data_IF_486015207909
#
_entry.id   IF_486015207909
#
_cell.length_a   1.000
_cell.length_b   1.000
_cell.length_c   1.000
_cell.angle_alpha   90.00
_cell.angle_beta   90.00
_cell.angle_gamma   90.00
#
_symmetry.space_group_name_H-M   'P 1'
#
loop_
_entity.id
_entity.type
_entity.pdbx_description
1 polymer ?
#
# COMPACT_ATOMS: atom_id res chain seq x y z
N UNK A 1 -39.13 10.59 -36.41
CA UNK A 1 -38.09 11.54 -35.61
C UNK A 1 -37.62 11.60 -34.65
N UNK A 2 -37.69 11.12 -33.80
CA UNK A 2 -37.20 10.90 -31.88
C UNK A 2 -37.29 10.34 -31.01
N UNK A 3 -36.56 8.87 -31.46
CA UNK A 3 -36.25 8.12 -30.88
C UNK A 3 -34.76 7.30 -30.98
N UNK A 4 -33.99 8.14 -31.67
CA UNK A 4 -32.66 7.77 -31.44
C UNK A 4 -31.71 8.81 -31.12
N UNK A 5 -31.86 8.71 -30.04
CA UNK A 5 -30.98 9.54 -28.90
C UNK A 5 -30.62 9.30 -27.45
N UNK A 6 -30.95 8.32 -27.67
CA UNK A 6 -30.90 8.32 -25.67
C UNK A 6 -30.12 6.65 -25.82
N UNK A 7 -29.08 6.21 -26.85
CA UNK A 7 -28.31 4.79 -26.49
C UNK A 7 -26.92 5.27 -26.24
N UNK A 8 -26.33 5.89 -26.29
CA UNK A 8 -24.91 6.17 -26.16
C UNK A 8 -24.17 6.75 -25.07
N UNK A 9 -24.79 6.45 -23.96
CA UNK A 9 -23.72 6.40 -22.32
C UNK A 9 -24.01 4.90 -21.83
N UNK A 10 -23.04 4.53 -21.65
CA UNK A 10 -22.85 3.63 -20.54
C UNK A 10 -21.99 1.91 -21.50
N UNK A 11 -20.94 2.10 -22.33
CA UNK A 11 -20.43 1.01 -22.66
C UNK A 11 -18.90 1.21 -21.69
N UNK A 12 -19.09 0.89 -20.19
CA UNK A 12 -17.85 0.82 -19.34
C UNK A 12 -17.41 -0.92 -19.69
N UNK A 13 -16.26 -1.27 -19.71
CA UNK A 13 -15.92 -2.42 -20.14
C UNK A 13 -15.83 -3.04 -19.10
N UNK A 14 -16.89 -4.10 -19.07
CA UNK A 14 -17.38 -4.91 -17.76
C UNK A 14 -16.47 -6.20 -17.87
N UNK A 15 -15.42 -6.57 -17.31
CA UNK A 15 -14.52 -7.50 -17.10
C UNK A 15 -14.86 -8.58 -15.97
N UNK A 16 -15.01 -9.71 -16.34
CA UNK A 16 -15.42 -10.48 -15.07
C UNK A 16 -14.37 -11.25 -15.02
N UNK A 17 -13.45 -11.66 -13.92
CA UNK A 17 -12.42 -12.71 -13.99
C UNK A 17 -13.39 -13.88 -13.17
N UNK A 18 -13.22 -14.88 -13.11
CA UNK A 18 -13.55 -15.96 -12.44
C UNK A 18 -12.06 -17.06 -12.26
N UNK A 19 -11.91 -16.99 -10.67
CA UNK A 19 -11.29 -17.45 -9.91
C UNK A 19 -10.74 -19.05 -10.46
N UNK A 20 -9.59 -19.30 -11.53
CA UNK A 20 -9.48 -21.03 -11.91
C UNK A 20 -7.84 -20.99 -10.90
N UNK A 21 -7.75 -20.95 -10.11
CA UNK A 21 -6.69 -21.19 -9.19
C UNK A 21 -6.65 -20.88 -7.42
N UNK A 22 -5.65 -20.45 -7.25
CA UNK A 22 -5.26 -19.84 -5.76
C UNK A 22 -5.26 -18.43 -6.00
N UNK A 23 -4.46 -18.36 -7.35
CA UNK A 23 -4.68 -16.66 -7.44
C UNK A 23 -5.43 -16.38 -9.11
N UNK A 24 -5.59 -14.90 -9.02
CA UNK A 24 -6.18 -14.43 -10.66
C UNK A 24 -5.66 -14.00 -11.56
N UNK A 25 -4.99 -14.33 -12.42
CA UNK A 25 -4.49 -13.83 -13.77
C UNK A 25 -4.73 -12.80 -14.52
N UNK A 26 -4.35 -12.20 -15.40
CA UNK A 26 -4.11 -11.34 -16.72
C UNK A 26 -5.17 -10.15 -16.22
N UNK A 27 -5.54 -9.52 -14.81
CA UNK A 27 -5.98 -8.10 -14.57
C UNK A 27 -5.54 -6.89 -15.13
N UNK A 28 -6.01 -5.96 -15.41
CA UNK A 28 -6.02 -4.59 -16.29
C UNK A 28 -4.72 -4.07 -15.52
N UNK A 29 -3.54 -3.72 -16.28
CA UNK A 29 -2.59 -3.03 -15.59
C UNK A 29 -2.99 -1.47 -14.69
N UNK A 30 -3.88 -0.84 -14.65
CA UNK A 30 -4.55 0.30 -14.24
C UNK A 30 -4.73 -0.59 -12.80
N UNK A 31 -4.56 -1.47 -11.93
CA UNK A 31 -5.40 -2.24 -10.89
C UNK A 31 -4.91 -1.36 -9.77
N UNK A 32 -3.48 -1.14 -9.58
CA UNK A 32 -2.95 -0.26 -8.69
C UNK A 32 -3.51 0.93 -8.34
N UNK A 33 -4.09 1.76 -9.19
CA UNK A 33 -4.55 3.26 -9.20
C UNK A 33 -5.48 3.10 -8.90
N UNK A 34 -6.27 1.67 -8.65
CA UNK A 34 -7.80 1.43 -8.72
C UNK A 34 -8.40 2.32 -7.30
N UNK A 35 -9.24 2.82 -7.31
CA UNK A 35 -10.66 2.72 -6.45
C UNK A 35 -10.97 1.40 -5.94
N UNK A 36 -10.89 0.83 -4.68
CA UNK A 36 -11.22 -0.21 -4.81
C UNK A 36 -12.54 -0.32 -3.48
N UNK A 37 -13.51 -1.65 -3.92
CA UNK A 37 -14.82 -1.31 -2.68
C UNK A 37 -15.05 -3.11 -2.86
N UNK A 38 -16.20 -3.04 -2.09
CA UNK A 38 -16.78 -4.47 -1.96
C UNK A 38 -18.07 -4.98 -1.75
N UNK A 39 -18.73 -5.99 -1.94
CA UNK A 39 -19.68 -6.64 -1.51
C UNK A 39 -19.40 -7.27 -0.37
N UNK A 40 -20.49 -8.57 -0.17
CA UNK A 40 -20.91 -9.31 0.70
C UNK A 40 -19.61 -10.34 0.29
N UNK A 41 -19.37 -10.56 -1.26
CA UNK A 41 -18.78 -11.92 -1.91
C UNK A 41 -17.43 -11.30 -2.71
N UNK A 42 -18.17 -10.19 -3.04
CA UNK A 42 -16.92 -9.39 -4.60
C UNK A 42 -15.88 -8.75 -4.34
N UNK A 43 -15.42 -8.32 -4.77
CA UNK A 43 -13.97 -7.31 -4.85
C UNK A 43 -14.58 -6.37 -5.81
N UNK A 44 -14.41 -5.24 -6.25
CA UNK A 44 -14.86 -4.32 -7.06
C UNK A 44 -13.49 -3.48 -7.31
N UNK A 45 -12.92 -3.03 -8.43
CA UNK A 45 -11.93 -1.88 -8.57
C UNK A 45 -12.48 -1.12 -9.47
N UNK A 46 -12.47 -0.07 -9.59
CA UNK A 46 -12.82 0.70 -10.57
C UNK A 46 -11.31 2.01 -11.01
N UNK A 47 -11.02 2.45 -12.60
CA UNK A 47 -10.10 2.92 -12.61
C UNK A 47 -10.24 4.01 -12.32
N UNK A 48 -9.08 5.32 -12.44
CA UNK A 48 -9.29 6.50 -12.39
C UNK A 48 -10.39 7.05 -13.39
N UNK A 49 -10.42 6.40 -14.36
CA UNK A 49 -11.03 6.60 -16.25
C UNK A 49 -12.36 6.23 -15.98
N UNK A 50 -13.01 5.58 -15.06
CA UNK A 50 -13.75 4.79 -14.66
C UNK A 50 -14.16 3.16 -14.95
N UNK A 51 -13.23 2.82 -15.67
CA UNK A 51 -13.43 1.16 -16.02
C UNK A 51 -13.15 0.76 -14.45
N UNK A 52 -14.16 -0.53 -15.28
CA UNK A 52 -14.86 -1.45 -13.77
C UNK A 52 -14.48 -2.96 -14.06
N UNK A 53 -13.80 -3.12 -12.93
CA UNK A 53 -13.60 -5.13 -12.82
C UNK A 53 -14.42 -5.62 -11.69
N UNK A 54 -15.03 -6.78 -12.06
CA UNK A 54 -15.50 -7.41 -10.91
C UNK A 54 -14.96 -8.75 -10.63
N UNK A 55 -14.34 -8.94 -9.64
CA UNK A 55 -13.78 -10.62 -8.63
C UNK A 55 -14.49 -10.76 -8.22
N UNK A 56 -15.65 -11.49 -8.87
CA UNK A 56 -16.57 -12.17 -8.43
C UNK A 56 -16.53 -13.13 -6.82
N UNK A 57 -17.35 -13.64 -6.08
CA UNK A 57 -17.00 -14.63 -4.91
C UNK A 57 -15.21 -14.01 -4.40
N UNK A 58 -15.19 -13.27 -4.38
CA UNK A 58 -13.61 -13.06 -4.06
C UNK A 58 -13.62 -13.46 -2.45
N UNK A 59 -14.18 -12.50 -1.89
CA UNK A 59 -14.62 -12.43 -0.35
C UNK A 59 -14.47 -14.16 0.17
N UNK A 60 -15.57 -15.10 -0.44
CA UNK A 60 -15.92 -16.47 -0.53
C UNK A 60 -14.52 -17.37 -0.14
N UNK A 61 -13.57 -16.78 -0.44
CA UNK A 61 -12.13 -17.94 -0.50
C UNK A 61 -11.49 -17.62 0.95
N UNK A 62 -11.08 -19.21 1.46
CA UNK A 62 -10.82 -18.99 2.96
C UNK A 62 -9.51 -18.38 2.73
N UNK A 63 -8.56 -18.37 1.79
CA UNK A 63 -7.20 -17.32 1.93
C UNK A 63 -7.65 -16.97 0.41
N UNK A 64 -7.60 -15.20 0.93
CA UNK A 64 -7.46 -14.11 -0.51
C UNK A 64 -6.57 -14.55 -1.34
N UNK A 65 -7.37 -14.56 -2.27
CA UNK A 65 -6.13 -14.80 -3.88
C UNK A 65 -5.79 -13.53 -4.39
N UNK A 66 -4.03 -13.92 -4.49
CA UNK A 66 -3.66 -12.53 -4.85
C UNK A 66 -4.12 -12.42 -6.53
N UNK A 67 -3.79 -11.14 -7.10
CA UNK A 67 -4.35 -10.47 -8.03
C UNK A 67 -2.69 -10.42 -9.11
N UNK A 68 -2.31 -10.57 -10.19
CA UNK A 68 -1.39 -10.46 -10.95
C UNK A 68 -2.14 -9.94 -12.20
N UNK A 69 -1.08 -8.74 -12.35
CA UNK A 69 -1.67 -8.00 -13.69
C UNK A 69 -1.10 -8.21 -15.11
N UNK A 70 -1.63 -8.19 -16.18
CA UNK A 70 -1.14 -8.15 -17.33
C UNK A 70 0.22 -7.83 -17.72
N UNK A 71 0.95 -6.80 -17.14
CA UNK A 71 2.30 -6.36 -16.83
C UNK A 71 2.89 -6.86 -15.83
N UNK A 72 2.40 -8.25 -15.04
CA UNK A 72 2.96 -9.04 -13.92
C UNK A 72 3.52 -8.05 -12.72
N UNK A 73 2.37 -7.05 -12.32
CA UNK A 73 2.53 -6.59 -11.04
C UNK A 73 1.62 -8.05 -10.22
N UNK A 74 1.93 -7.63 -8.69
CA UNK A 74 1.33 -8.70 -8.07
C UNK A 74 0.49 -7.70 -6.87
N UNK A 75 -0.77 -8.10 -6.71
CA UNK A 75 -1.86 -7.41 -5.68
C UNK A 75 -2.35 -8.66 -4.49
N UNK A 76 -1.40 -8.95 -3.23
CA UNK A 76 -1.66 -9.76 -2.79
C UNK A 76 -2.92 -9.39 -1.97
N UNK A 77 -3.73 -10.63 -1.27
CA UNK A 77 -5.02 -11.41 -1.04
C UNK A 77 -5.46 -9.83 0.30
N UNK A 78 -4.34 -9.61 1.30
CA UNK A 78 -4.72 -8.76 2.40
C UNK A 78 -4.44 -7.46 2.37
N UNK A 79 -3.85 -6.96 1.03
CA UNK A 79 -3.67 -5.89 0.38
C UNK A 79 -5.40 -5.35 0.09
N UNK A 80 -5.36 -5.93 -0.96
CA UNK A 80 -6.87 -6.04 -1.16
C UNK A 80 -7.78 -6.05 -0.71
N UNK A 81 -7.90 -6.89 0.80
CA UNK A 81 -8.89 -6.81 1.98
C UNK A 81 -9.12 -5.23 2.12
N UNK A 82 -7.80 -4.44 2.72
CA UNK A 82 -7.48 -3.63 3.61
C UNK A 82 -8.24 -2.32 2.52
N UNK A 83 -7.78 -2.05 1.16
CA UNK A 83 -7.99 -1.70 0.03
C UNK A 83 -9.12 -1.23 -0.50
N UNK A 84 -10.24 -2.69 -0.25
CA UNK A 84 -11.66 -2.54 -0.05
C UNK A 84 -12.44 -2.11 1.03
N UNK A 85 -12.07 -1.65 2.00
CA UNK A 85 -12.22 -1.43 2.94
C UNK A 85 -13.41 -2.07 3.73
N UNK A 86 -14.33 -1.78 4.63
CA UNK A 86 -15.51 -2.76 5.28
C UNK A 86 -16.71 -2.61 4.73
N UNK A 87 -17.37 -3.66 4.73
CA UNK A 87 -18.92 -3.75 3.94
C UNK A 87 -19.67 -2.52 4.05
N UNK A 88 -19.72 -1.97 5.47
CA UNK A 88 -20.75 -0.74 5.43
C UNK A 88 -19.77 0.44 6.22
N UNK A 89 -19.35 0.87 5.05
CA UNK A 89 -18.79 2.45 5.70
C UNK A 89 -19.77 3.06 6.57
N UNK A 90 -19.36 3.57 7.24
CA UNK A 90 -19.65 4.45 8.45
C UNK A 90 -20.62 3.80 9.49
N UNK A 91 -21.45 2.03 9.63
CA UNK A 91 -22.45 1.69 10.06
C UNK A 91 -21.82 1.18 11.52
N UNK A 92 -19.83 1.52 11.96
CA UNK A 92 -19.62 1.47 12.77
C UNK A 92 -18.91 2.55 13.56
N UNK A 93 -19.80 3.86 13.60
CA UNK A 93 -19.35 4.96 14.28
C UNK A 93 -19.97 4.93 15.68
N UNK A 94 -20.52 3.38 16.51
CA UNK A 94 -20.54 3.42 17.27
C UNK A 94 -19.60 2.56 18.19
N UNK A 95 -18.89 1.84 17.26
CA UNK A 95 -17.43 1.14 18.26
C UNK A 95 -16.02 1.17 17.89
N UNK A 96 -15.76 2.41 18.01
CA UNK A 96 -14.38 3.06 17.78
C UNK A 96 -14.44 4.26 18.91
N UNK A 97 -14.77 3.62 19.71
CA UNK A 97 -14.09 4.42 21.14
C UNK A 97 -12.76 4.57 21.30
N UNK A 98 -12.05 5.39 20.70
CA UNK A 98 -10.98 5.79 22.38
C UNK A 98 -9.86 5.07 22.59
N UNK A 99 -9.81 3.84 21.58
CA UNK A 99 -8.97 2.75 22.00
C UNK A 99 -7.61 2.25 20.64
N UNK A 100 -7.92 2.63 19.78
CA UNK A 100 -6.79 2.54 19.01
C UNK A 100 -5.51 3.30 19.05
N UNK A 101 -4.78 2.47 19.47
CA UNK A 101 -3.19 3.02 19.50
C UNK A 101 -2.52 3.40 18.28
N UNK A 102 -2.09 5.06 18.27
CA UNK A 102 -1.45 5.44 17.17
C UNK A 102 -0.43 4.44 16.69
N UNK A 103 0.41 4.54 15.64
CA UNK A 103 1.94 4.23 15.50
C UNK A 103 2.66 4.89 15.43
N UNK A 104 2.50 6.05 14.85
CA UNK A 104 2.95 7.28 14.69
C UNK A 104 2.23 8.59 14.25
N UNK A 105 2.86 9.86 13.94
CA UNK A 105 2.47 10.77 13.47
C UNK A 105 2.94 11.91 12.22
N UNK A 106 1.93 12.62 11.87
CA UNK A 106 2.42 13.14 10.50
C UNK A 106 3.52 13.82 10.84
N UNK A 107 4.93 14.14 10.25
CA UNK A 107 6.20 14.71 10.80
C UNK A 107 5.81 16.24 9.74
N UNK A 108 5.52 16.23 9.04
CA UNK A 108 5.30 17.05 7.38
C UNK A 108 4.38 16.81 6.17
N UNK A 109 3.87 17.88 5.52
CA UNK A 109 2.65 17.86 4.49
C UNK A 109 2.87 18.72 3.37
N UNK A 110 2.68 18.25 2.34
CA UNK A 110 2.52 19.70 1.23
C UNK A 110 1.29 18.83 0.81
N UNK A 111 0.38 19.88 -0.32
CA UNK A 111 -0.63 19.69 -0.69
C UNK A 111 -1.23 18.57 -0.21
N UNK A 112 -2.18 17.68 -0.47
CA UNK A 112 -3.43 17.50 0.10
C UNK A 112 -2.74 15.99 0.11
N UNK A 113 -3.52 15.23 1.51
CA UNK A 113 -3.07 14.19 1.41
C UNK A 113 -4.38 13.90 2.27
N UNK A 114 -4.34 12.69 2.29
CA UNK A 114 -5.59 11.74 3.19
C UNK A 114 -5.20 10.40 3.74
N UNK A 115 -6.07 10.00 4.90
CA UNK A 115 -6.00 8.57 5.37
C UNK A 115 -7.23 8.11 5.22
N UNK A 116 -7.79 7.08 4.93
CA UNK A 116 -8.18 5.91 4.93
C UNK A 116 -8.52 4.51 5.94
N UNK A 117 -9.44 5.03 7.22
CA UNK A 117 -9.03 4.13 8.47
C UNK A 117 -9.76 3.09 7.96
N UNK A 118 -9.25 1.90 8.91
CA UNK A 118 -10.14 0.49 8.53
C UNK A 118 -11.48 0.48 8.66
N UNK A 119 -12.06 1.37 9.57
CA UNK A 119 -13.72 1.32 9.49
C UNK A 119 -14.07 2.53 8.44
N UNK A 120 -13.65 2.67 7.25
CA UNK A 120 -13.69 3.54 5.89
C UNK A 120 -13.73 4.96 6.10
N UNK A 121 -13.64 5.35 7.25
CA UNK A 121 -13.61 6.47 7.00
C UNK A 121 -12.33 7.59 6.66
N UNK A 122 -12.79 8.53 5.69
CA UNK A 122 -11.56 9.55 5.27
C UNK A 122 -11.56 10.60 6.01
N UNK A 123 -10.13 10.97 6.15
CA UNK A 123 -9.79 11.94 7.00
C UNK A 123 -8.57 12.78 5.73
N UNK A 124 -8.45 14.17 5.82
CA UNK A 124 -7.53 14.77 5.16
C UNK A 124 -6.68 14.92 6.61
N UNK A 125 -5.31 14.83 6.46
CA UNK A 125 -4.38 14.90 7.14
C UNK A 125 -3.40 16.42 7.46
N UNK A 126 -3.03 16.90 8.44
CA UNK A 126 -2.33 17.96 8.67
C UNK A 126 -1.32 17.51 9.83
N UNK A 127 -0.46 18.31 9.98
CA UNK A 127 1.09 17.71 10.61
C UNK A 127 0.70 17.48 12.13
N UNK A 128 1.22 16.69 12.80
CA UNK A 128 1.07 15.96 13.81
C UNK A 128 -0.37 15.48 14.08
N UNK A 129 -0.87 14.94 13.05
CA UNK A 129 -2.25 13.65 13.25
C UNK A 129 -1.87 12.68 13.12
N UNK A 130 -2.15 11.26 14.31
CA UNK A 130 -1.91 10.54 14.53
C UNK A 130 -2.15 9.67 13.47
N UNK A 131 -1.31 8.37 12.96
CA UNK A 131 -1.75 7.84 11.74
C UNK A 131 -1.44 6.39 12.56
N UNK A 132 -2.26 5.37 11.99
CA UNK A 132 -2.60 3.85 13.01
C UNK A 132 -2.57 2.82 11.78
N UNK A 133 -2.23 1.89 12.24
CA UNK A 133 -2.22 0.40 11.68
C UNK A 133 -3.83 0.29 11.12
N UNK A 134 -3.28 -0.23 10.04
CA UNK A 134 -4.47 -0.54 8.52
C UNK A 134 -4.75 0.72 7.69
N UNK A 135 -4.32 1.91 8.16
CA UNK A 135 -4.61 3.28 7.55
C UNK A 135 -4.17 2.74 6.07
N UNK A 136 -4.68 3.30 5.06
CA UNK A 136 -4.31 3.61 3.80
C UNK A 136 -4.27 5.00 3.70
N UNK A 137 -2.89 5.61 3.11
CA UNK A 137 -2.74 6.94 3.44
C UNK A 137 -2.42 7.28 1.82
N UNK A 138 -2.85 8.41 1.07
CA UNK A 138 -2.70 8.64 0.07
C UNK A 138 -2.75 10.32 -0.46
N UNK A 139 -1.49 10.39 -1.53
CA UNK A 139 -1.22 11.84 -1.94
C UNK A 139 -2.28 12.01 -2.67
N UNK A 140 -2.61 13.25 -3.49
CA UNK A 140 -3.07 13.97 -4.38
C UNK A 140 -2.20 15.10 -5.35
N UNK A 141 -1.83 14.31 -6.90
CA UNK A 141 -0.88 14.84 -7.57
C UNK A 141 0.34 15.20 -6.90
N UNK A 142 1.11 16.61 -6.81
CA UNK A 142 2.16 16.30 -6.38
C UNK A 142 2.28 16.52 -4.63
N UNK A 143 1.41 15.77 -4.49
CA UNK A 143 1.53 16.00 -2.80
C UNK A 143 2.45 15.26 -2.08
N UNK A 144 2.63 15.32 -0.75
CA UNK A 144 3.72 14.87 -0.31
C UNK A 144 3.52 14.90 0.90
N UNK A 145 3.56 13.89 1.87
CA UNK A 145 3.83 13.50 3.34
C UNK A 145 4.72 12.87 3.63
N UNK A 146 5.18 13.14 4.94
CA UNK A 146 5.94 12.73 6.07
C UNK A 146 5.76 11.77 7.10
N UNK A 147 6.13 10.47 7.61
CA UNK A 147 5.82 10.11 8.48
C UNK A 147 6.36 9.59 9.28
N UNK A 148 6.37 9.81 11.13
CA UNK A 148 7.39 9.14 12.11
C UNK A 148 6.76 8.27 12.81
N UNK A 149 6.85 6.92 12.72
CA UNK A 149 6.62 5.83 13.58
C UNK A 149 7.49 5.94 15.42
N UNK A 150 6.52 4.94 15.50
CA UNK A 150 6.85 4.65 17.27
C UNK A 150 8.11 4.62 17.50
N UNK A 151 8.79 3.44 16.62
CA UNK A 151 10.35 2.93 16.55
C UNK A 151 11.44 3.69 15.96
N UNK A 152 10.86 5.02 15.57
CA UNK A 152 11.29 6.27 15.03
C UNK A 152 11.83 6.03 13.45
N UNK A 153 11.44 5.01 12.68
CA UNK A 153 11.47 4.91 11.22
C UNK A 153 10.67 6.38 10.63
N UNK A 154 11.17 6.89 9.85
CA UNK A 154 10.65 8.32 9.10
C UNK A 154 10.48 7.46 7.60
N UNK A 155 9.58 7.99 6.80
CA UNK A 155 8.70 7.52 5.75
C UNK A 155 8.04 8.90 5.29
N UNK A 156 8.84 8.83 3.48
CA UNK A 156 8.06 9.96 2.71
C UNK A 156 7.12 9.03 1.88
N UNK A 157 6.00 9.87 1.26
CA UNK A 157 5.60 9.57 0.17
C UNK A 157 5.15 10.37 -0.60
N UNK A 158 5.27 10.62 -1.79
CA UNK A 158 4.95 11.37 -3.46
C UNK A 158 4.39 11.24 -4.42
N UNK A 159 3.90 12.35 -4.97
CA UNK A 159 3.61 11.80 -6.68
C UNK A 159 2.37 10.67 -7.00
N UNK A 160 1.07 11.32 -6.64
CA UNK A 160 0.04 10.62 -6.20
C UNK A 160 -0.06 9.47 -5.55
N UNK A 161 0.64 9.44 -4.61
CA UNK A 161 1.27 8.05 -3.81
C UNK A 161 0.39 7.59 -3.29
N UNK A 162 -0.06 6.21 -3.05
CA UNK A 162 -0.72 5.51 -2.14
C UNK A 162 0.12 3.94 -1.52
N UNK A 163 -0.31 3.97 -0.29
CA UNK A 163 0.19 3.35 0.68
C UNK A 163 -0.86 2.69 2.13
N UNK A 164 -0.39 1.55 2.21
CA UNK A 164 -1.10 0.97 3.40
C UNK A 164 -0.23 0.53 4.41
N UNK A 165 -0.21 1.04 5.76
CA UNK A 165 0.42 1.07 7.03
C UNK A 165 0.16 -0.29 8.03
N UNK A 166 0.45 -1.40 7.36
CA UNK A 166 0.08 -2.71 7.53
C UNK A 166 0.22 -3.52 8.83
N UNK A 167 1.58 -3.12 8.95
CA UNK A 167 1.94 -3.54 10.66
C UNK A 167 2.79 -2.72 11.35
N UNK A 168 2.64 -2.70 12.67
CA UNK A 168 3.44 -1.91 13.39
C UNK A 168 3.12 -2.70 14.90
N UNK A 169 4.17 -3.66 15.62
CA UNK A 169 4.19 -4.01 16.46
C UNK A 169 5.62 -3.41 17.58
N UNK A 170 5.76 -3.03 18.27
CA UNK A 170 7.00 -2.54 18.81
C UNK A 170 7.05 -2.30 20.20
N UNK A 171 8.01 -3.19 20.72
CA UNK A 171 8.19 -2.80 22.60
C UNK A 171 9.65 -1.91 23.07
N UNK A 172 8.78 -0.97 23.42
CA UNK A 172 9.94 0.04 22.96
C UNK A 172 11.01 -0.27 24.41
N UNK A 173 11.28 -1.57 25.28
CA UNK A 173 11.87 -2.06 26.17
C UNK A 173 13.21 -2.87 25.93
N UNK A 174 12.90 -3.00 24.65
CA UNK A 174 13.62 -4.01 23.82
C UNK A 174 14.15 -3.41 22.47
N UNK A 175 13.66 -3.04 21.68
CA UNK A 175 13.58 -2.52 20.52
C UNK A 175 13.48 -3.07 19.32
N UNK A 176 12.67 -4.21 20.01
CA UNK A 176 11.65 -5.29 19.02
C UNK A 176 10.39 -5.40 18.89
N UNK A 177 10.11 -5.65 17.64
CA UNK A 177 8.93 -5.76 17.15
C UNK A 177 8.75 -6.18 15.43
N UNK A 178 7.87 -5.62 15.02
CA UNK A 178 7.70 -6.44 13.66
C UNK A 178 7.02 -5.00 12.82
N UNK A 179 7.46 -4.71 11.62
CA UNK A 179 6.76 -3.40 10.77
C UNK A 179 6.64 -3.68 9.07
N UNK A 180 5.73 -3.63 8.73
CA UNK A 180 5.57 -3.85 7.78
C UNK A 180 4.43 -3.11 6.77
N UNK A 181 5.05 -2.12 5.49
CA UNK A 181 4.03 -1.55 4.72
C UNK A 181 4.29 -2.01 3.90
N UNK A 182 2.61 -1.67 3.17
CA UNK A 182 2.74 -1.92 1.64
C UNK A 182 2.64 -1.11 0.66
N UNK A 183 3.85 -0.44 -0.66
CA UNK A 183 4.03 0.69 -0.96
C UNK A 183 3.07 0.56 -2.09
N UNK A 184 2.13 0.47 -2.66
CA UNK A 184 0.78 0.23 -3.45
C UNK A 184 1.60 1.08 -5.48
N UNK A 185 1.96 2.17 -5.06
CA UNK A 185 2.55 3.11 -5.81
C UNK A 185 2.57 4.72 -5.31
N UNK A 186 3.83 5.26 -5.98
CA UNK A 186 4.58 6.63 -5.83
C UNK A 186 5.72 6.48 -5.71
N UNK A 187 6.26 7.84 -5.22
CA UNK A 187 7.44 8.13 -4.81
C UNK A 187 7.82 7.96 -3.51
N UNK A 188 9.32 7.25 -2.79
CA UNK A 188 8.70 6.73 -1.71
C UNK A 188 10.57 7.04 -1.03
N UNK A 189 10.75 7.58 0.37
CA UNK A 189 11.69 6.99 0.89
C UNK A 189 11.57 6.61 2.64
N UNK A 190 12.28 6.19 3.01
CA UNK A 190 12.40 5.86 4.04
C UNK A 190 14.14 5.62 5.08
N UNK A 191 13.92 6.25 6.67
CA UNK A 191 14.73 5.43 6.98
C UNK A 191 14.32 4.88 8.24
N UNK A 192 15.24 3.79 8.52
CA UNK A 192 14.36 2.68 9.22
C UNK A 192 15.21 3.00 10.76
N UNK A 193 13.78 2.24 11.64
CA UNK A 193 14.02 2.82 12.89
C UNK A 193 14.79 1.48 13.70
N UNK A 194 14.11 1.47 15.29
CA UNK A 194 14.88 0.53 16.04
C UNK A 194 14.45 -1.27 15.74
N UNK A 195 13.15 -1.51 14.85
CA UNK A 195 12.76 -2.73 14.97
C UNK A 195 14.15 -3.37 13.50
N UNK A 196 14.18 -2.81 12.62
CA UNK A 196 15.10 -3.06 11.46
C UNK A 196 15.91 -3.61 11.91
N UNK A 197 17.19 -3.27 13.08
CA UNK A 197 17.92 -3.16 13.93
C UNK A 197 18.30 -4.41 14.11
N UNK A 198 16.95 -5.32 14.83
CA UNK A 198 16.41 -6.77 15.69
C UNK A 198 16.88 -8.27 14.70
N UNK A 199 16.77 -7.82 13.08
CA UNK A 199 16.17 -8.81 12.05
C UNK A 199 15.95 -8.68 10.71
N UNK A 200 16.46 -9.71 9.94
CA UNK A 200 16.45 -9.37 8.50
C UNK A 200 14.93 -9.48 7.98
N UNK A 201 13.93 -9.84 8.98
CA UNK A 201 12.19 -9.76 8.36
C UNK A 201 11.86 -8.67 9.34
N UNK A 202 12.58 -8.10 10.15
CA UNK A 202 11.66 -7.22 11.58
C UNK A 202 10.90 -6.37 11.17
N UNK A 203 11.70 -5.78 9.75
CA UNK A 203 10.89 -4.91 8.79
C UNK A 203 11.25 -5.01 7.36
N UNK A 204 9.60 -4.98 6.74
CA UNK A 204 9.24 -5.11 5.26
C UNK A 204 8.63 -3.92 4.64
N UNK A 205 9.17 -3.98 3.50
CA UNK A 205 8.04 -3.11 2.62
C UNK A 205 7.84 -3.53 1.33
N UNK A 206 6.65 -3.58 1.09
CA UNK A 206 5.73 -4.70 -0.31
C UNK A 206 5.61 -3.68 -1.24
N UNK A 207 5.76 -3.78 -2.16
CA UNK A 207 5.65 -3.00 -3.41
C UNK A 207 4.61 -4.32 -4.14
N UNK A 208 3.94 -3.53 -5.86
CA UNK A 208 3.52 -4.76 -6.39
C UNK A 208 4.22 -5.46 -7.00
N UNK A 209 5.80 -5.48 -7.38
CA UNK A 209 6.87 -5.85 -7.88
C UNK A 209 7.70 -6.25 -6.94
N UNK A 210 8.35 -6.37 -5.67
CA UNK A 210 9.22 -6.81 -5.25
C UNK A 210 8.44 -6.68 -3.43
N UNK A 211 8.62 -7.55 -2.74
CA UNK A 211 9.19 -7.63 -1.34
C UNK A 211 10.48 -6.97 -1.12
N UNK A 212 10.88 -6.31 0.23
CA UNK A 212 12.03 -5.95 0.60
C UNK A 212 12.05 -6.09 1.95
N UNK A 213 12.87 -6.55 2.56
CA UNK A 213 13.53 -6.79 4.02
C UNK A 213 14.56 -6.21 4.28
N UNK A 214 13.96 -5.15 5.35
CA UNK A 214 15.39 -4.02 5.72
C UNK A 214 16.11 -4.60 6.83
N UNK A 215 16.82 -4.39 7.02
CA UNK A 215 18.07 -5.36 7.94
C UNK A 215 19.08 -3.77 8.18
N UNK A 216 19.08 -2.83 9.28
CA UNK A 216 19.39 -1.27 9.11
C UNK A 216 19.62 -0.98 7.79
N UNK A 217 19.94 0.41 7.76
CA UNK A 217 19.63 1.34 6.76
C UNK A 217 19.18 2.34 6.21
N UNK A 218 19.31 3.80 5.99
CA UNK A 218 18.39 4.76 5.02
C UNK A 218 18.38 4.17 3.72
N UNK A 219 17.20 4.22 2.91
CA UNK A 219 16.92 3.75 1.24
C UNK A 219 15.86 4.67 1.39
N UNK A 220 16.03 4.67 -0.15
CA UNK A 220 15.20 5.39 -0.91
C UNK A 220 14.68 4.63 -2.29
N UNK A 221 13.38 4.99 -2.37
CA UNK A 221 12.85 4.39 -3.76
C UNK A 221 11.88 4.30 -4.47
N UNK A 222 11.13 4.13 -5.42
CA UNK A 222 10.18 4.46 -6.38
C UNK A 222 9.37 3.38 -6.20
N UNK A 223 8.25 3.13 -6.02
CA UNK A 223 7.34 2.13 -6.30
C UNK A 223 6.77 2.58 -8.01
N UNK A 224 7.15 2.13 -9.08
CA UNK A 224 6.76 2.74 -10.41
C UNK A 224 5.66 1.68 -11.03
N UNK A 225 4.19 1.78 -10.87
CA UNK A 225 2.95 1.58 -11.85
C UNK A 225 2.96 0.74 -12.96
N UNK A 226 3.73 2.14 -14.10
CA UNK A 226 3.58 2.05 -15.34
C UNK A 226 5.11 2.01 -15.82
N UNK A 227 5.67 1.35 -16.98
CA UNK A 227 7.08 1.91 -17.96
C UNK A 227 8.31 2.02 -17.06
N UNK A 228 8.39 2.14 -15.93
CA UNK A 228 9.61 2.70 -14.97
C UNK A 228 10.13 1.60 -14.12
N UNK A 229 11.49 1.48 -14.09
CA UNK A 229 11.95 0.58 -13.31
C UNK A 229 11.73 1.18 -11.91
N UNK A 230 11.94 -0.05 -11.11
CA UNK A 230 11.40 0.38 -9.52
C UNK A 230 12.88 -0.15 -9.20
N UNK A 231 13.42 1.61 -8.82
CA UNK A 231 14.42 1.70 -8.08
C UNK A 231 14.50 1.96 -6.88
N UNK A 232 15.78 1.47 -6.28
CA UNK A 232 15.97 1.12 -4.86
C UNK A 232 17.47 1.64 -4.34
N UNK A 233 17.87 2.38 -3.94
CA UNK A 233 19.28 3.08 -3.54
C UNK A 233 19.51 3.10 -1.93
N UNK A 234 20.21 2.08 -1.72
CA UNK A 234 20.82 2.36 -0.04
C UNK A 234 21.66 3.60 -0.35
N UNK A 235 21.32 4.40 0.57
CA UNK A 235 22.04 5.78 1.23
C UNK A 235 22.65 5.36 2.53
N UNK A 236 23.93 5.76 2.94
CA UNK A 236 24.64 5.85 3.80
C UNK A 236 24.06 6.56 4.70
N UNK A 237 24.07 5.72 6.00
CA UNK A 237 23.19 6.11 7.41
C UNK A 237 24.31 7.31 8.23
N UNK A 238 23.55 7.82 8.78
CA UNK A 238 24.42 9.01 9.42
C UNK A 238 25.56 9.26 10.94
N UNK A 239 25.67 7.49 10.39
CA UNK A 239 26.73 7.09 11.54
C UNK A 239 27.85 6.84 10.32
N UNK A 240 27.55 6.73 9.24
CA UNK A 240 28.66 6.28 8.17
C UNK A 240 28.55 4.25 7.61
N UNK A 241 27.75 4.20 8.67
CA UNK A 241 27.23 2.85 8.45
C UNK A 241 26.62 2.52 6.72
N UNK A 242 26.30 1.51 6.49
CA UNK A 242 25.62 1.08 5.28
C UNK A 242 25.13 -0.47 5.61
N UNK A 243 23.40 -0.59 6.19
CA UNK A 243 23.16 -1.67 6.32
C UNK A 243 22.42 -2.53 4.65
N UNK A 244 21.38 -3.01 5.38
CA UNK A 244 21.62 -4.43 4.11
C UNK A 244 19.94 -4.28 3.79
N UNK A 245 19.56 -4.46 2.42
CA UNK A 245 18.20 -4.71 2.02
C UNK A 245 18.69 -6.06 0.94
N UNK A 246 17.09 -7.27 1.67
CA UNK A 246 16.87 -8.12 0.59
C UNK A 246 15.78 -7.85 -0.34
N UNK A 247 15.88 -7.69 -1.42
CA UNK A 247 14.98 -7.55 -2.35
C UNK A 247 14.23 -8.99 -3.32
N UNK A 248 13.01 -9.26 -2.89
CA UNK A 248 12.77 -10.65 -3.21
C UNK A 248 11.76 -10.49 -4.39
N UNK A 249 11.44 -11.17 -5.39
CA UNK A 249 10.48 -11.49 -6.25
C UNK A 249 10.54 -12.78 -6.64
N UNK A 250 9.61 -13.16 -7.66
CA UNK A 250 9.73 -14.59 -8.19
C UNK A 250 10.60 -15.17 -8.55
N UNK A 251 11.61 -14.90 -9.83
CA UNK A 251 12.86 -14.83 -9.83
C UNK A 251 13.99 -15.11 -8.77
N UNK A 252 13.71 -14.37 -7.55
CA UNK A 252 14.75 -15.01 -6.30
C UNK A 252 14.85 -14.16 -5.54
N UNK A 253 15.84 -13.87 -4.77
CA UNK A 253 16.45 -12.88 -3.75
C UNK A 253 17.65 -12.65 -4.27
N UNK A 254 17.98 -11.07 -3.80
CA UNK A 254 19.01 -10.62 -4.33
C UNK A 254 18.98 -9.43 -2.75
N UNK A 255 20.56 -9.09 -2.20
CA UNK A 255 20.98 -8.72 -0.87
C UNK A 255 21.71 -7.24 -1.56
N UNK A 256 21.47 -6.55 -1.38
CA UNK A 256 22.21 -5.20 -1.69
C UNK A 256 22.81 -4.88 -0.34
N UNK A 257 24.29 -4.87 -0.26
CA UNK A 257 24.52 -3.67 0.99
C UNK A 257 25.28 -2.66 0.84
N UNK A 258 25.25 -2.03 -0.52
CA UNK A 258 26.52 -1.15 -1.08
C UNK A 258 25.47 0.39 -1.66
N UNK A 259 26.24 1.25 -1.47
CA UNK A 259 25.67 2.50 -1.86
C UNK A 259 25.43 2.39 -2.99
N UNK A 260 24.75 3.21 -3.59
CA UNK A 260 24.01 3.12 -4.91
C UNK A 260 24.20 1.33 -6.35
N UNK A 261 23.96 0.78 -4.99
CA UNK A 261 23.93 -0.39 -5.62
C UNK A 261 22.36 -0.37 -6.65
#
# INVERSE_FOLDING_TARGET
MLKEEFSNIEQAHKSILSINGLDIEDAPFWLPKASFSRTDTDLIAISPEGEKVFFIDYFTNFELPSIHTENGLVLKGSLLQTLAGPLAKGQYAQATGDGALSIGEVSSISGTVKATRLDGNIFELSTGDPVFQGDTIETEGSGAVGLVFLDKTTLSLSDGGKMVLDELVYDPATGTGSMGINMVEGAFSFISGEIAKTGPDAMQIETPVVTMGIRGTTVAGKAAVEGNENAFTLLQDADGGVGQISVSNDGGTQVLSQIGA
#
